data_IF_138714569258
#
_entry.id   IF_138714569258
#
_cell.length_a   1.000
_cell.length_b   1.000
_cell.length_c   1.000
_cell.angle_alpha   90.00
_cell.angle_beta   90.00
_cell.angle_gamma   90.00
#
_symmetry.space_group_name_H-M   'P 1'
#
loop_
_entity.id
_entity.type
_entity.pdbx_description
1 polymer ?
#
# COMPACT_ATOMS: atom_id res chain seq x y z
N UNK A 1 48.99 6.95 -44.15
CA UNK A 1 47.59 6.49 -43.41
C UNK A 1 47.32 5.21 -43.10
N UNK A 2 48.21 3.67 -43.23
CA UNK A 2 47.96 2.58 -43.22
C UNK A 2 48.62 2.20 -40.84
N UNK A 3 49.29 3.48 -40.71
CA UNK A 3 49.75 2.94 -39.68
C UNK A 3 48.83 3.76 -37.92
N UNK A 4 47.82 5.00 -38.65
CA UNK A 4 47.17 5.33 -37.59
C UNK A 4 45.90 4.55 -37.65
N UNK A 5 45.83 3.57 -38.19
CA UNK A 5 44.36 3.27 -38.06
C UNK A 5 44.51 1.51 -36.89
N UNK A 6 45.87 1.04 -37.20
CA UNK A 6 46.11 0.08 -36.31
C UNK A 6 46.38 0.35 -34.84
N UNK A 7 46.43 1.81 -34.87
CA UNK A 7 46.97 2.09 -33.13
C UNK A 7 45.70 2.13 -32.27
N UNK A 8 44.52 2.79 -32.95
CA UNK A 8 43.01 2.96 -32.31
C UNK A 8 42.07 1.90 -32.70
N UNK A 9 42.63 0.62 -33.56
CA UNK A 9 41.86 -0.64 -33.27
C UNK A 9 42.33 -1.50 -31.70
N UNK A 10 43.63 -1.22 -31.78
CA UNK A 10 44.17 -1.83 -30.72
C UNK A 10 44.00 -1.44 -29.58
N UNK A 11 43.96 -0.10 -29.24
CA UNK A 11 43.54 0.99 -28.16
C UNK A 11 41.85 0.27 -27.80
N UNK A 12 41.20 0.39 -28.66
CA UNK A 12 39.29 0.00 -28.91
C UNK A 12 39.68 -1.27 -28.50
N UNK A 13 40.30 -2.42 -28.24
CA UNK A 13 40.27 -3.69 -28.10
C UNK A 13 40.80 -3.60 -26.55
N UNK A 14 41.85 -3.38 -26.36
CA UNK A 14 41.82 -3.12 -24.96
C UNK A 14 41.01 -2.47 -23.68
N UNK A 15 40.14 -1.69 -24.07
CA UNK A 15 39.26 -0.84 -23.67
C UNK A 15 38.42 -1.74 -23.48
N UNK A 16 37.60 -2.60 -24.65
CA UNK A 16 36.43 -3.86 -24.74
C UNK A 16 36.91 -4.72 -23.41
N UNK A 17 38.58 -5.06 -23.70
CA UNK A 17 38.77 -5.85 -22.75
C UNK A 17 38.86 -5.70 -21.24
N UNK A 18 39.31 -4.66 -20.74
CA UNK A 18 39.42 -3.88 -19.53
C UNK A 18 38.04 -3.98 -18.79
N UNK A 19 36.93 -3.31 -19.40
CA UNK A 19 35.26 -3.39 -19.36
C UNK A 19 34.73 -4.42 -19.16
N UNK A 20 35.20 -5.47 -19.26
CA UNK A 20 34.79 -7.24 -19.15
C UNK A 20 35.01 -7.53 -18.01
N UNK A 21 36.19 -6.72 -17.15
CA UNK A 21 36.64 -7.48 -16.13
C UNK A 21 35.79 -6.40 -14.31
N UNK A 22 35.11 -5.87 -14.44
CA UNK A 22 34.39 -4.67 -13.28
C UNK A 22 33.20 -5.94 -13.42
N UNK A 23 33.31 -7.06 -12.93
CA UNK A 23 32.00 -7.86 -12.51
C UNK A 23 31.37 -7.36 -11.45
N UNK A 24 30.11 -6.19 -11.91
CA UNK A 24 29.04 -6.10 -10.79
C UNK A 24 28.64 -7.68 -10.09
N UNK A 25 29.02 -7.74 -9.14
CA UNK A 25 28.63 -8.35 -8.74
C UNK A 25 27.23 -8.00 -8.14
N UNK A 26 25.94 -8.42 -8.78
CA UNK A 26 24.75 -8.05 -8.41
C UNK A 26 24.65 -8.66 -6.60
N UNK A 27 24.68 -7.58 -5.49
CA UNK A 27 24.52 -8.33 -4.35
C UNK A 27 22.98 -8.42 -4.35
N UNK A 28 23.49 -10.25 -4.18
CA UNK A 28 22.11 -10.48 -3.80
C UNK A 28 21.31 -10.17 -2.37
N UNK A 29 20.05 -9.86 -2.94
CA UNK A 29 19.54 -8.91 -2.12
C UNK A 29 19.24 -9.16 -0.24
N UNK A 30 19.13 -9.30 0.92
CA UNK A 30 19.64 -9.48 2.25
C UNK A 30 18.55 -10.45 2.81
N UNK A 31 18.93 -11.83 2.83
CA UNK A 31 18.21 -12.36 3.45
C UNK A 31 17.35 -12.37 5.19
N UNK A 32 15.91 -12.31 5.04
CA UNK A 32 15.67 -11.94 6.46
C UNK A 32 15.08 -13.23 7.30
N UNK A 33 16.29 -14.01 7.99
CA UNK A 33 15.70 -14.92 8.84
C UNK A 33 15.41 -14.92 10.56
N UNK A 34 14.69 -15.59 11.08
CA UNK A 34 14.61 -15.92 12.30
C UNK A 34 14.80 -16.77 12.95
N UNK A 35 15.15 -16.22 14.69
CA UNK A 35 15.59 -16.98 15.49
C UNK A 35 14.99 -18.68 15.82
N UNK A 36 14.76 -19.31 16.40
CA UNK A 36 14.10 -20.40 16.28
C UNK A 36 13.64 -21.37 15.51
N UNK A 37 14.01 -20.91 14.13
CA UNK A 37 13.68 -21.72 12.55
C UNK A 37 15.06 -21.70 11.77
N UNK A 38 14.89 -22.93 11.72
CA UNK A 38 15.95 -23.58 10.35
C UNK A 38 15.93 -23.10 9.03
N UNK A 39 16.76 -22.98 8.29
CA UNK A 39 16.51 -22.56 6.53
C UNK A 39 17.40 -23.19 5.95
N UNK A 40 17.30 -23.96 4.60
CA UNK A 40 18.16 -24.28 3.86
C UNK A 40 18.90 -23.40 2.97
N UNK A 41 20.21 -23.78 2.37
CA UNK A 41 20.95 -22.53 1.32
C UNK A 41 20.50 -23.27 0.06
N UNK A 42 19.97 -22.29 -0.20
CA UNK A 42 19.22 -22.67 -1.90
C UNK A 42 20.25 -21.96 -2.83
N UNK A 43 21.49 -22.55 -2.93
CA UNK A 43 22.45 -22.21 -4.20
C UNK A 43 23.20 -23.48 -5.20
N UNK A 44 22.84 -23.30 -6.30
CA UNK A 44 23.44 -24.27 -6.92
C UNK A 44 24.96 -24.46 -7.23
N UNK A 45 25.53 -25.70 -6.94
CA UNK A 45 26.79 -26.00 -7.20
C UNK A 45 27.48 -26.43 -5.34
N UNK A 46 28.71 -27.24 -5.56
CA UNK A 46 29.18 -27.76 -4.45
C UNK A 46 29.83 -26.81 -3.76
N UNK A 47 29.66 -25.55 -2.67
CA UNK A 47 30.31 -25.23 -1.91
C UNK A 47 30.38 -25.54 -0.46
N UNK A 48 31.35 -25.19 -0.08
CA UNK A 48 31.12 -25.39 1.64
C UNK A 48 31.49 -24.39 2.21
N UNK A 49 30.26 -24.24 3.44
CA UNK A 49 29.56 -22.74 3.54
C UNK A 49 29.86 -22.67 5.24
N UNK A 50 30.51 -21.45 5.38
CA UNK A 50 30.53 -21.54 6.79
C UNK A 50 29.54 -19.70 6.97
N UNK A 51 29.72 -19.52 8.39
CA UNK A 51 29.08 -18.07 8.82
C UNK A 51 29.88 -17.47 9.14
N UNK A 52 30.16 -15.98 8.99
CA UNK A 52 31.01 -15.25 9.20
C UNK A 52 30.59 -14.54 10.70
N UNK A 53 29.84 -15.10 11.23
CA UNK A 53 29.28 -14.87 12.77
C UNK A 53 28.63 -16.01 13.42
N UNK A 54 29.27 -16.58 13.90
CA UNK A 54 28.78 -17.85 14.59
C UNK A 54 27.69 -17.59 15.97
N UNK A 55 28.12 -16.51 16.22
CA UNK A 55 26.65 -15.83 17.82
C UNK A 55 25.70 -15.98 16.90
N UNK A 56 25.68 -15.23 15.93
CA UNK A 56 24.39 -15.09 15.07
C UNK A 56 23.95 -15.78 14.53
N UNK A 57 24.76 -16.70 13.58
CA UNK A 57 24.14 -17.75 12.61
C UNK A 57 24.98 -18.56 12.79
N UNK A 58 24.59 -20.19 12.28
CA UNK A 58 25.51 -21.39 12.46
C UNK A 58 24.88 -21.89 10.89
N UNK A 59 25.95 -22.57 10.46
CA UNK A 59 25.85 -23.37 8.93
C UNK A 59 26.68 -24.34 9.13
N UNK A 60 25.39 -25.33 8.98
CA UNK A 60 26.27 -26.89 8.72
C UNK A 60 26.43 -27.05 6.96
N UNK A 61 27.48 -27.41 6.75
CA UNK A 61 28.15 -27.13 5.72
C UNK A 61 27.39 -28.48 4.62
N UNK A 62 27.15 -29.53 5.72
CA UNK A 62 26.83 -30.71 4.91
C UNK A 62 25.81 -30.65 4.28
N UNK A 63 24.55 -30.68 5.69
CA UNK A 63 23.31 -30.15 5.21
C UNK A 63 22.97 -29.41 4.84
N UNK A 64 23.32 -28.15 4.19
CA UNK A 64 23.11 -26.87 4.26
C UNK A 64 22.29 -26.04 4.67
N UNK A 65 21.90 -26.34 6.16
CA UNK A 65 21.13 -25.79 7.02
C UNK A 65 21.56 -24.64 7.96
N UNK A 66 20.62 -23.61 7.63
CA UNK A 66 21.09 -22.21 8.36
C UNK A 66 20.17 -22.12 9.67
N UNK A 67 21.03 -21.97 10.93
CA UNK A 67 20.29 -21.93 12.46
C UNK A 67 20.95 -20.66 12.73
N UNK A 68 19.62 -19.60 12.78
CA UNK A 68 19.44 -18.39 13.18
C UNK A 68 19.62 -18.57 15.01
N UNK A 69 20.46 -17.81 15.19
CA UNK A 69 21.14 -17.51 16.97
C UNK A 69 20.40 -16.56 17.41
N UNK A 70 21.46 -15.55 17.15
CA UNK A 70 20.41 -14.31 17.99
C UNK A 70 20.04 -12.85 17.14
N UNK A 71 19.14 -12.07 17.35
CA UNK A 71 19.47 -11.14 16.31
C UNK A 71 20.32 -10.01 15.81
N UNK A 72 20.55 -9.82 14.71
CA UNK A 72 21.64 -9.11 14.00
C UNK A 72 22.06 -9.60 12.89
N UNK A 73 23.25 -8.74 12.22
CA UNK A 73 23.30 -8.74 10.66
C UNK A 73 24.59 -9.85 10.80
N UNK A 74 24.51 -10.36 10.02
CA UNK A 74 26.13 -11.72 9.98
C UNK A 74 25.35 -11.75 8.20
N UNK A 75 27.04 -11.92 7.80
CA UNK A 75 27.09 -13.44 6.59
C UNK A 75 27.39 -14.75 6.49
N UNK A 76 26.68 -15.22 5.34
CA UNK A 76 27.51 -16.68 5.20
C UNK A 76 27.82 -16.54 4.19
N UNK A 77 29.11 -17.31 3.87
CA UNK A 77 30.30 -17.71 3.13
C UNK A 77 30.12 -19.01 2.31
N UNK A 78 29.86 -19.44 1.26
CA UNK A 78 30.01 -20.24 0.32
C UNK A 78 31.52 -20.08 -0.53
N UNK A 79 32.44 -21.14 -0.29
CA UNK A 79 33.30 -21.22 -0.92
C UNK A 79 33.91 -22.56 -2.00
N UNK A 80 33.82 -22.57 -3.49
CA UNK A 80 34.71 -23.55 -4.20
C UNK A 80 35.69 -23.07 -4.47
N UNK A 81 36.38 -24.29 -5.24
CA UNK A 81 37.95 -24.41 -6.09
C UNK A 81 37.46 -24.94 -7.11
N UNK A 82 37.62 -23.77 -8.62
CA UNK A 82 37.39 -24.42 -9.34
C UNK A 82 38.78 -24.14 -10.58
N UNK A 83 39.44 -24.83 -11.00
CA UNK A 83 40.88 -24.79 -11.62
C UNK A 83 41.86 -24.11 -10.62
N UNK A 84 41.94 -24.20 -9.47
CA UNK A 84 42.46 -23.52 -8.64
C UNK A 84 42.09 -22.24 -8.36
N UNK A 85 41.49 -21.68 -9.20
CA UNK A 85 40.89 -20.56 -8.83
C UNK A 85 39.63 -20.78 -7.35
N UNK A 86 40.07 -19.99 -5.89
CA UNK A 86 39.01 -20.01 -5.64
C UNK A 86 37.44 -18.61 -5.53
N UNK A 87 36.59 -19.46 -5.52
CA UNK A 87 35.19 -18.30 -5.86
C UNK A 87 34.87 -18.43 -4.44
N UNK A 88 34.60 -17.47 -4.17
CA UNK A 88 33.30 -16.77 -2.91
C UNK A 88 32.23 -16.25 -3.12
N UNK A 89 31.10 -17.12 -2.88
CA UNK A 89 29.51 -16.36 -2.68
C UNK A 89 29.29 -15.72 -1.38
N UNK A 90 28.97 -14.52 -1.01
CA UNK A 90 28.61 -13.94 0.19
C UNK A 90 27.07 -14.10 0.52
N UNK A 91 26.52 -14.62 1.50
CA UNK A 91 24.97 -13.88 1.28
C UNK A 91 25.06 -13.09 2.65
N UNK A 92 24.40 -12.06 2.49
CA UNK A 92 23.60 -11.34 3.66
C UNK A 92 22.59 -11.84 4.48
N UNK A 93 22.78 -12.02 5.67
CA UNK A 93 21.64 -12.09 6.24
C UNK A 93 21.34 -11.29 7.51
N UNK A 94 20.10 -11.30 7.56
CA UNK A 94 19.46 -10.44 8.84
C UNK A 94 18.81 -11.17 9.46
N UNK A 95 19.10 -11.83 11.17
CA UNK A 95 18.80 -12.35 12.21
C UNK A 95 17.31 -11.59 12.91
N UNK A 96 16.27 -11.49 12.75
CA UNK A 96 14.79 -10.84 13.51
C UNK A 96 14.65 -12.12 14.97
N UNK A 97 14.53 -11.62 16.29
CA UNK A 97 13.77 -12.23 16.88
C UNK A 97 11.88 -12.58 16.11
N UNK A 98 11.19 -13.93 16.47
CA UNK A 98 9.66 -13.72 16.28
C UNK A 98 9.34 -12.42 17.01
N UNK A 99 7.86 -11.94 16.25
CA UNK A 99 6.97 -11.00 16.63
C UNK A 99 5.63 -10.97 17.04
N UNK A 100 4.70 -10.61 17.25
CA UNK A 100 3.81 -10.48 16.71
C UNK A 100 3.30 -9.01 16.20
N UNK A 101 2.80 -8.90 14.87
CA UNK A 101 1.98 -7.35 14.35
C UNK A 101 1.63 -6.82 14.79
N UNK A 102 1.31 -7.03 15.94
CA UNK A 102 0.59 -6.03 16.74
C UNK A 102 0.81 -6.16 18.71
N UNK A 103 1.25 -5.59 19.08
CA UNK A 103 1.89 -5.62 20.68
C UNK A 103 0.48 -5.30 21.36
N UNK A 104 -0.48 -4.04 21.09
CA UNK A 104 -0.90 -3.28 21.82
C UNK A 104 -2.37 -2.96 20.29
N UNK A 105 -3.77 -3.11 20.51
CA UNK A 105 -4.73 -2.68 19.50
C UNK A 105 -5.64 -2.44 20.70
N UNK A 106 -6.21 -1.35 19.82
CA UNK A 106 -7.79 -0.83 20.48
C UNK A 106 -8.73 -1.27 19.21
N UNK A 107 -9.63 -1.49 19.61
CA UNK A 107 -10.89 -2.17 18.77
C UNK A 107 -12.10 -1.98 19.19
N UNK A 108 -12.99 -1.78 18.38
CA UNK A 108 -14.77 -1.52 18.75
C UNK A 108 -15.34 -2.60 19.12
N UNK A 109 -16.26 -2.85 20.41
CA UNK A 109 -17.12 -4.33 20.75
C UNK A 109 -17.68 -4.69 19.23
N UNK A 110 -17.41 -6.05 18.80
CA UNK A 110 -18.56 -6.93 17.60
C UNK A 110 -17.54 -6.42 16.52
N UNK A 111 -16.33 -5.81 16.41
CA UNK A 111 -15.11 -6.04 15.58
C UNK A 111 -14.07 -7.03 15.66
N UNK A 112 -13.65 -7.54 14.34
CA UNK A 112 -12.69 -8.60 14.49
C UNK A 112 -11.25 -8.04 13.95
N UNK A 113 -10.29 -8.44 14.58
CA UNK A 113 -8.54 -8.26 14.51
C UNK A 113 -8.11 -8.96 14.37
N UNK A 114 -6.90 -9.55 13.15
CA UNK A 114 -6.03 -10.55 12.49
C UNK A 114 -4.74 -9.84 13.51
N UNK A 115 -4.19 -11.07 14.07
CA UNK A 115 -2.87 -11.04 15.26
C UNK A 115 -2.04 -12.32 14.29
N UNK A 116 -0.95 -12.02 13.40
CA UNK A 116 0.32 -12.76 13.05
C UNK A 116 1.12 -12.90 14.12
N UNK A 117 1.89 -14.23 14.18
CA UNK A 117 3.34 -14.46 14.77
C UNK A 117 3.64 -14.34 13.29
N UNK A 118 4.78 -13.06 13.16
CA UNK A 118 6.07 -13.17 12.06
C UNK A 118 7.15 -13.72 12.66
N UNK A 119 7.75 -14.63 11.94
CA UNK A 119 9.03 -15.18 11.53
C UNK A 119 9.05 -16.82 13.12
N UNK A 120 7.63 -17.26 13.06
CA UNK A 120 7.38 -18.37 13.80
C UNK A 120 6.03 -18.98 13.76
N UNK A 121 5.89 -20.15 13.58
CA UNK A 121 4.71 -20.81 13.89
C UNK A 121 4.07 -20.90 15.16
N UNK A 122 2.85 -20.97 14.84
CA UNK A 122 1.78 -20.68 16.39
C UNK A 122 1.34 -21.98 16.53
N UNK A 123 1.48 -22.27 17.62
CA UNK A 123 1.15 -23.63 18.41
C UNK A 123 -0.31 -23.48 18.88
N UNK A 124 -0.63 -22.32 19.46
CA UNK A 124 -1.45 -22.38 19.96
C UNK A 124 -2.18 -21.01 20.29
N UNK A 125 -3.60 -20.57 20.18
CA UNK A 125 -3.79 -19.20 20.37
C UNK A 125 -4.79 -19.00 21.88
N UNK A 126 -4.67 -18.26 22.63
CA UNK A 126 -5.27 -18.06 23.76
C UNK A 126 -5.76 -16.41 24.12
N UNK A 127 -6.78 -16.40 24.63
CA UNK A 127 -7.75 -15.48 25.54
C UNK A 127 -7.86 -15.39 27.00
N UNK A 128 -7.13 -14.52 27.49
CA UNK A 128 -7.50 -13.59 28.95
C UNK A 128 -8.76 -13.83 29.42
N UNK A 129 -9.59 -13.08 28.55
CA UNK A 129 -10.82 -13.30 28.76
C UNK A 129 -11.47 -13.52 27.88
N UNK A 130 -12.57 -14.41 27.58
CA UNK A 130 -13.41 -14.75 26.24
C UNK A 130 -14.76 -14.59 26.88
N UNK A 131 -15.20 -13.50 27.49
CA UNK A 131 -16.45 -12.75 27.38
C UNK A 131 -15.89 -11.32 27.13
N UNK A 132 -14.68 -11.06 26.94
CA UNK A 132 -14.53 -9.46 25.98
C UNK A 132 -13.83 -10.01 24.63
N UNK A 133 -13.32 -11.11 23.97
CA UNK A 133 -12.76 -11.34 22.88
C UNK A 133 -12.29 -12.47 22.94
N UNK A 134 -12.40 -13.58 21.88
CA UNK A 134 -12.16 -14.69 21.49
C UNK A 134 -11.25 -14.91 20.52
N UNK A 135 -10.37 -16.13 20.12
CA UNK A 135 -9.26 -15.92 19.14
C UNK A 135 -9.28 -17.24 18.20
N UNK A 136 -9.29 -17.32 17.01
CA UNK A 136 -9.42 -18.74 16.79
C UNK A 136 -8.05 -18.79 16.17
N UNK A 137 -7.27 -20.50 15.96
CA UNK A 137 -6.72 -20.84 15.45
C UNK A 137 -5.47 -20.27 14.52
N UNK A 138 -6.71 -19.44 13.67
CA UNK A 138 -5.58 -18.88 12.77
C UNK A 138 -5.13 -17.51 13.46
N UNK A 139 -5.66 -16.99 14.28
CA UNK A 139 -4.81 -15.59 14.34
C UNK A 139 -6.15 -14.34 14.79
N UNK A 140 -7.36 -15.08 14.40
CA UNK A 140 -8.61 -13.75 14.42
C UNK A 140 -9.06 -13.60 15.37
N UNK A 141 -8.91 -12.30 16.31
CA UNK A 141 -9.57 -12.28 17.33
C UNK A 141 -11.14 -11.43 16.74
N UNK A 142 -12.30 -12.13 17.29
CA UNK A 142 -13.67 -11.45 17.42
C UNK A 142 -13.54 -10.77 18.82
N UNK A 143 -13.81 -9.88 18.70
CA UNK A 143 -14.47 -8.92 20.04
C UNK A 143 -15.73 -9.06 20.79
N UNK A 144 -16.18 -8.79 21.60
CA UNK A 144 -17.66 -8.99 22.22
C UNK A 144 -17.97 -7.62 23.04
N UNK A 145 -17.00 -7.59 24.32
CA UNK A 145 -17.47 -6.86 25.07
C UNK A 145 -16.59 -5.57 25.26
N UNK A 146 -16.87 -4.52 26.16
CA UNK A 146 -16.04 -3.44 26.03
C UNK A 146 -14.92 -3.79 27.49
N UNK A 147 -13.66 -3.31 27.67
CA UNK A 147 -12.77 -3.93 28.69
C UNK A 147 -11.40 -4.57 27.80
N UNK A 148 -10.25 -4.74 28.86
CA UNK A 148 -9.24 -5.09 28.19
C UNK A 148 -9.01 -6.36 28.36
N UNK A 149 -8.34 -6.99 27.18
CA UNK A 149 -8.14 -8.47 27.02
C UNK A 149 -6.21 -8.76 26.20
N UNK A 150 -5.46 -9.80 27.29
CA UNK A 150 -4.68 -10.15 26.19
C UNK A 150 -4.81 -11.71 25.53
N UNK A 151 -4.63 -11.55 24.16
CA UNK A 151 -4.27 -12.06 23.50
C UNK A 151 -2.40 -12.61 23.05
N UNK A 152 -2.67 -14.03 23.27
CA UNK A 152 -1.25 -14.75 23.48
C UNK A 152 -1.42 -16.18 22.60
N UNK A 153 -0.13 -15.96 21.62
CA UNK A 153 0.48 -16.43 20.75
C UNK A 153 1.31 -17.19 21.42
N UNK A 154 1.28 -18.86 21.59
CA UNK A 154 2.49 -19.57 21.61
C UNK A 154 2.99 -20.39 20.57
N UNK A 155 4.22 -20.07 20.33
CA UNK A 155 5.31 -20.33 19.38
C UNK A 155 5.81 -21.64 19.64
N UNK A 156 5.82 -22.50 18.39
CA UNK A 156 6.54 -23.37 18.06
C UNK A 156 8.16 -23.34 19.22
N UNK A 157 8.51 -22.57 19.49
CA UNK A 157 10.04 -22.41 20.42
C UNK A 157 9.33 -22.25 21.95
N UNK A 158 7.70 -22.53 22.41
CA UNK A 158 7.51 -22.54 23.44
C UNK A 158 6.89 -21.36 23.94
N UNK A 159 7.82 -20.28 23.46
CA UNK A 159 7.71 -18.55 23.66
C UNK A 159 6.18 -18.24 23.55
N UNK A 160 5.83 -16.97 24.84
CA UNK A 160 4.40 -16.32 24.74
C UNK A 160 4.59 -15.22 24.37
N UNK A 161 4.05 -14.87 23.30
CA UNK A 161 3.73 -13.55 22.50
C UNK A 161 2.47 -12.96 22.91
N UNK A 162 2.46 -11.62 23.12
CA UNK A 162 1.25 -10.87 23.91
C UNK A 162 0.92 -9.95 23.42
N UNK A 163 -0.37 -9.91 22.38
CA UNK A 163 -1.02 -8.21 21.86
C UNK A 163 -1.89 -8.13 23.60
N UNK A 164 -1.92 -6.73 24.15
CA UNK A 164 -2.91 -6.25 24.54
C UNK A 164 -4.19 -5.47 24.24
N UNK A 165 -5.15 -5.86 24.06
CA UNK A 165 -6.09 -5.31 22.96
C UNK A 165 -7.35 -4.41 24.21
N UNK A 166 -7.15 -3.41 23.87
CA UNK A 166 -8.75 -2.04 24.55
C UNK A 166 -9.75 -2.42 23.35
N UNK A 167 -10.94 -2.92 24.14
CA UNK A 167 -11.84 -3.43 23.75
C UNK A 167 -12.74 -1.92 23.80
N UNK A 168 -13.23 -1.05 23.41
CA UNK A 168 -14.41 0.08 23.28
C UNK A 168 -15.27 -0.29 23.12
N UNK A 169 -16.66 0.02 24.06
CA UNK A 169 -17.66 0.16 24.19
C UNK A 169 -18.43 0.25 22.61
N UNK A 170 -19.65 -0.30 21.98
CA UNK A 170 -20.35 -0.25 21.17
C UNK A 170 -20.75 1.53 21.28
N UNK A 171 -20.36 2.59 20.00
CA UNK A 171 -21.37 3.53 20.41
C UNK A 171 -22.99 3.49 20.65
N UNK A 172 -23.48 3.89 21.89
CA UNK A 172 -24.68 3.96 22.01
C UNK A 172 -25.18 4.58 21.02
N UNK A 173 -26.24 4.35 20.38
CA UNK A 173 -27.07 4.80 19.12
C UNK A 173 -27.45 5.91 19.95
N UNK A 174 -26.64 7.41 20.08
CA UNK A 174 -27.40 8.50 20.38
C UNK A 174 -28.00 8.74 19.41
N UNK A 175 -29.50 8.87 19.70
CA UNK A 175 -30.60 9.30 18.93
C UNK A 175 -30.16 10.86 19.05
N UNK A 176 -29.57 11.76 18.12
CA UNK A 176 -29.03 13.24 18.57
C UNK A 176 -30.35 13.86 18.44
N UNK A 177 -30.53 14.40 19.83
CA UNK A 177 -31.38 15.89 19.59
C UNK A 177 -31.17 16.64 18.65
N UNK A 178 -31.81 16.93 17.86
CA UNK A 178 -31.55 18.11 16.65
C UNK A 178 -31.19 19.49 17.10
N UNK A 179 -29.98 19.19 16.72
CA UNK A 179 -29.57 20.82 16.41
C UNK A 179 -29.83 21.29 15.11
N UNK A 180 -30.37 22.30 15.34
CA UNK A 180 -30.83 22.14 13.29
C UNK A 180 -29.74 22.38 12.53
N UNK A 181 -29.22 20.97 12.01
CA UNK A 181 -28.30 21.05 10.97
C UNK A 181 -28.83 21.85 9.60
N UNK A 182 -28.08 22.52 9.28
CA UNK A 182 -29.06 23.25 7.72
C UNK A 182 -29.07 22.35 6.95
N UNK A 183 -30.32 22.13 6.22
CA UNK A 183 -30.84 21.03 5.46
C UNK A 183 -30.09 21.56 4.11
N UNK A 184 -29.34 20.02 4.30
CA UNK A 184 -28.96 19.98 2.95
C UNK A 184 -29.63 20.22 1.58
N UNK A 185 -29.31 21.27 0.95
CA UNK A 185 -30.04 21.55 -0.33
C UNK A 185 -30.25 20.38 -0.85
N UNK A 186 -31.84 20.07 -1.65
CA UNK A 186 -31.92 18.88 -2.10
C UNK A 186 -31.38 18.87 -3.45
N UNK A 187 -30.80 17.97 -3.42
CA UNK A 187 -30.10 17.43 -5.19
C UNK A 187 -31.30 17.57 -6.22
N UNK A 188 -31.19 17.90 -7.35
CA UNK A 188 -31.96 18.07 -8.38
C UNK A 188 -32.39 16.31 -8.39
N UNK A 189 -33.88 16.00 -8.21
CA UNK A 189 -33.78 14.91 -8.26
C UNK A 189 -33.95 14.54 -10.44
N UNK A 190 -33.40 13.62 -10.59
CA UNK A 190 -33.54 12.76 -11.94
C UNK A 190 -32.09 13.12 -12.42
N UNK A 191 -30.93 12.43 -12.01
CA UNK A 191 -29.72 12.18 -12.21
C UNK A 191 -29.26 10.86 -11.47
N UNK A 192 -29.00 10.31 -11.78
CA UNK A 192 -28.21 8.90 -11.31
C UNK A 192 -26.46 9.23 -10.85
N UNK A 193 -26.64 11.04 -10.74
CA UNK A 193 -25.05 11.27 -10.08
C UNK A 193 -25.22 11.19 -9.02
N UNK A 194 -23.99 10.70 -8.41
CA UNK A 194 -23.57 10.29 -7.13
C UNK A 194 -22.37 10.94 -6.63
N UNK A 195 -22.43 11.37 -5.02
CA UNK A 195 -21.53 12.30 -4.57
C UNK A 195 -19.90 11.41 -4.01
N UNK A 196 -19.04 11.35 -4.64
CA UNK A 196 -17.76 10.93 -4.13
C UNK A 196 -16.96 12.13 -2.95
N UNK A 197 -16.87 11.66 -1.77
CA UNK A 197 -16.32 12.39 -0.83
C UNK A 197 -14.82 12.41 -1.23
N UNK A 198 -14.18 13.68 -1.61
CA UNK A 198 -12.90 13.67 -1.92
C UNK A 198 -11.83 13.62 -0.68
N UNK A 199 -11.40 12.64 -0.86
CA UNK A 199 -9.74 12.45 0.13
C UNK A 199 -10.75 11.84 1.96
N UNK A 200 -11.93 11.48 1.32
CA UNK A 200 -12.90 11.35 2.70
C UNK A 200 -14.24 12.74 2.60
N UNK A 201 -14.43 12.98 3.79
CA UNK A 201 -14.66 14.22 4.51
C UNK A 201 -13.96 15.44 5.42
N UNK A 202 -12.90 15.70 4.66
CA UNK A 202 -12.56 16.52 4.51
C UNK A 202 -13.17 18.35 5.38
N UNK A 203 -14.04 18.43 5.67
CA UNK A 203 -14.99 19.44 6.07
C UNK A 203 -15.07 19.69 7.78
N UNK A 204 -14.89 17.97 8.48
CA UNK A 204 -14.88 17.46 9.49
C UNK A 204 -13.59 17.23 9.76
N UNK A 205 -13.06 16.13 9.10
CA UNK A 205 -12.23 15.89 9.89
C UNK A 205 -10.74 15.65 8.89
N UNK A 206 -9.55 15.12 9.40
CA UNK A 206 -8.19 15.23 8.80
C UNK A 206 -8.39 14.85 7.21
N UNK A 207 -7.75 15.04 6.14
CA UNK A 207 -8.25 14.37 4.66
C UNK A 207 -7.10 13.17 4.60
N UNK A 208 -7.46 11.97 3.97
CA UNK A 208 -7.10 10.82 3.51
C UNK A 208 -7.15 9.83 4.83
N UNK A 209 -7.45 10.08 5.72
CA UNK A 209 -7.06 9.90 7.21
C UNK A 209 -8.77 8.52 7.66
N UNK A 210 -8.84 7.72 8.09
CA UNK A 210 -9.87 6.62 8.41
C UNK A 210 -10.80 7.17 9.25
N UNK A 211 -10.53 8.67 10.13
CA UNK A 211 -11.32 9.58 10.83
C UNK A 211 -12.20 9.94 9.39
N UNK A 212 -11.54 10.61 7.97
CA UNK A 212 -12.20 11.23 7.14
C UNK A 212 -13.49 10.19 6.71
N UNK A 213 -12.76 9.28 6.47
CA UNK A 213 -13.71 7.93 5.56
C UNK A 213 -14.38 7.66 6.74
N UNK A 214 -14.46 7.73 7.90
CA UNK A 214 -15.43 6.95 8.52
C UNK A 214 -16.83 8.61 8.48
N UNK A 215 -16.32 8.93 9.03
CA UNK A 215 -17.03 10.54 8.44
C UNK A 215 -18.02 10.72 7.32
N UNK A 216 -17.27 10.62 6.19
CA UNK A 216 -17.82 10.46 5.00
C UNK A 216 -19.23 9.46 4.77
N UNK A 217 -18.77 8.20 5.39
CA UNK A 217 -19.94 6.79 5.54
C UNK A 217 -20.90 7.63 6.65
N UNK A 218 -20.42 8.44 7.42
CA UNK A 218 -21.30 8.75 8.45
C UNK A 218 -22.51 9.90 7.98
N UNK A 219 -22.17 10.33 6.79
CA UNK A 219 -23.03 11.55 5.83
C UNK A 219 -23.95 10.89 4.33
N UNK A 220 -23.13 9.49 4.82
CA UNK A 220 -23.84 8.65 3.22
C UNK A 220 -23.56 8.97 2.14
N UNK A 221 -22.07 9.37 2.25
CA UNK A 221 -21.24 9.04 1.12
C UNK A 221 -21.33 7.45 0.43
N UNK A 222 -21.52 6.99 -0.91
CA UNK A 222 -21.25 5.84 -1.34
C UNK A 222 -20.06 5.61 -1.85
N UNK A 223 -19.47 6.76 -2.09
CA UNK A 223 -18.08 6.49 -2.77
C UNK A 223 -17.28 7.10 -1.99
N UNK A 224 -16.02 7.18 -1.81
CA UNK A 224 -14.43 8.15 -1.68
C UNK A 224 -13.37 7.88 -2.15
N UNK A 225 -12.49 9.37 -2.55
CA UNK A 225 -12.09 9.09 -3.43
C UNK A 225 -10.56 9.31 -2.21
N UNK A 226 -9.36 8.78 -3.13
CA UNK A 226 -8.15 8.83 -2.23
C UNK A 226 -7.06 8.83 -2.98
N UNK A 227 -5.88 9.11 -2.47
CA UNK A 227 -4.38 9.17 -3.41
C UNK A 227 -3.90 8.63 -2.81
N UNK A 228 -3.27 7.30 -3.61
CA UNK A 228 -1.98 6.26 -2.95
C UNK A 228 -0.80 6.57 -3.53
N UNK A 229 0.45 6.45 -2.74
CA UNK A 229 1.79 6.72 -2.41
C UNK A 229 2.68 5.53 -1.97
N UNK A 230 3.59 5.36 -2.18
CA UNK A 230 4.53 4.11 -1.29
C UNK A 230 5.72 4.92 -0.79
N UNK A 231 5.65 4.48 0.45
CA UNK A 231 7.01 4.52 1.03
C UNK A 231 7.96 3.49 1.04
N UNK A 232 9.56 4.37 1.42
CA UNK A 232 10.89 3.75 1.31
C UNK A 232 11.03 2.27 0.99
N UNK A 233 9.86 1.02 2.19
CA UNK A 233 10.06 -0.17 2.23
C UNK A 233 9.12 -0.74 1.13
N UNK A 234 8.43 0.24 0.11
CA UNK A 234 7.42 -0.47 -0.98
C UNK A 234 5.96 -0.43 0.11
N UNK A 235 5.57 -0.04 0.76
CA UNK A 235 4.49 -0.40 1.35
C UNK A 235 3.54 1.17 0.99
N UNK A 236 2.46 0.69 0.31
CA UNK A 236 1.64 1.90 -0.09
C UNK A 236 0.49 2.27 1.06
N UNK A 237 0.56 3.54 0.84
CA UNK A 237 -0.10 4.51 1.98
C UNK A 237 -1.18 5.42 1.11
N UNK A 238 -2.07 6.35 2.16
CA UNK A 238 -3.13 6.74 1.88
C UNK A 238 -2.40 8.63 2.13
N UNK A 239 -1.92 9.26 0.67
CA UNK A 239 -1.83 10.12 1.16
C UNK A 239 -1.53 11.32 -0.43
N UNK A 240 -1.73 12.14 -0.26
CA UNK A 240 -1.79 13.13 -1.30
C UNK A 240 -0.46 14.15 -1.79
N UNK A 241 0.20 14.78 -0.50
CA UNK A 241 1.68 15.55 -0.89
C UNK A 241 2.64 14.57 -1.14
N UNK A 242 3.52 14.23 -2.08
CA UNK A 242 4.69 13.83 -1.78
C UNK A 242 6.02 14.13 -0.25
N UNK A 243 5.03 14.81 0.20
CA UNK A 243 5.67 15.41 1.87
C UNK A 243 4.79 15.22 2.62
N UNK A 244 5.20 14.50 4.01
CA UNK A 244 4.09 14.38 4.57
C UNK A 244 4.06 16.23 5.80
N UNK A 245 4.57 16.65 5.55
CA UNK A 245 4.96 18.13 6.08
C UNK A 245 3.22 19.00 6.16
N UNK A 246 2.50 19.05 5.62
CA UNK A 246 1.15 20.03 5.79
C UNK A 246 0.19 19.09 6.33
N UNK A 247 0.45 17.76 6.15
CA UNK A 247 -0.87 16.79 6.96
C UNK A 247 -0.33 16.44 8.21
N UNK A 248 0.82 16.40 8.57
CA UNK A 248 1.41 15.32 10.38
C UNK A 248 2.03 16.63 10.69
N UNK A 249 2.12 15.77 11.52
CA UNK A 249 3.47 16.80 12.51
C UNK A 249 4.88 16.73 12.43
N UNK A 250 5.37 15.55 10.99
CA UNK A 250 6.39 15.06 10.81
C UNK A 250 6.88 15.70 9.67
N UNK A 251 8.30 15.82 9.00
CA UNK A 251 8.80 16.15 7.83
C UNK A 251 9.13 14.91 7.25
N UNK A 252 9.45 15.37 5.96
CA UNK A 252 10.53 14.46 5.05
C UNK A 252 9.31 13.95 3.88
N UNK A 253 9.60 13.12 2.87
CA UNK A 253 9.04 12.73 1.62
C UNK A 253 8.57 11.05 2.01
N UNK A 254 7.64 11.38 1.16
CA UNK A 254 7.25 9.12 2.25
C UNK A 254 7.66 8.20 1.52
N UNK A 255 8.63 8.81 0.50
CA UNK A 255 9.27 7.42 -0.17
C UNK A 255 10.60 7.83 0.59
N UNK A 256 10.85 8.44 1.42
CA UNK A 256 12.29 8.21 2.17
C UNK A 256 12.06 7.81 3.26
N UNK A 257 10.57 7.27 4.14
CA UNK A 257 10.45 7.42 5.38
C UNK A 257 9.95 5.59 5.15
N UNK A 258 10.12 4.38 6.25
CA UNK A 258 9.42 3.53 6.00
C UNK A 258 8.05 3.64 6.51
N UNK A 259 7.32 2.80 6.59
CA UNK A 259 5.93 2.41 6.67
C UNK A 259 6.06 2.36 8.52
N UNK A 260 6.50 2.17 8.85
CA UNK A 260 6.85 2.02 10.29
C UNK A 260 7.44 3.06 10.95
N UNK A 261 8.21 3.91 10.14
CA UNK A 261 8.77 5.70 10.52
C UNK A 261 7.65 6.14 10.73
N UNK A 262 6.76 6.03 8.94
CA UNK A 262 5.86 6.94 8.86
C UNK A 262 5.08 7.19 9.83
N UNK A 263 4.20 6.06 10.41
CA UNK A 263 3.00 5.48 11.56
C UNK A 263 3.46 6.36 12.92
N UNK A 264 4.66 6.75 13.40
CA UNK A 264 5.19 7.59 14.86
C UNK A 264 4.45 9.16 14.25
N UNK A 265 3.88 9.40 13.07
CA UNK A 265 3.65 10.79 12.97
C UNK A 265 1.91 10.92 13.61
N UNK A 266 1.93 12.08 13.68
CA UNK A 266 0.35 12.34 13.93
C UNK A 266 -0.18 13.10 12.91
N UNK A 267 -1.17 12.16 11.93
CA UNK A 267 -1.68 13.07 10.49
C UNK A 267 -3.44 13.36 11.11
N UNK A 268 -3.76 13.90 12.10
CA UNK A 268 -4.55 14.99 12.90
C UNK A 268 -4.29 15.99 13.32
N UNK A 269 -4.02 16.48 14.05
CA UNK A 269 -4.03 17.26 14.95
C UNK A 269 -4.03 18.72 14.18
N UNK A 270 -3.50 18.65 12.98
CA UNK A 270 -3.43 19.83 12.13
C UNK A 270 -4.49 20.27 11.86
N UNK A 271 -5.38 19.38 11.75
CA UNK A 271 -7.10 19.88 11.64
C UNK A 271 -7.93 20.40 12.64
N UNK A 272 -7.62 19.55 13.58
CA UNK A 272 -8.11 19.65 14.96
C UNK A 272 -7.49 18.59 15.92
N UNK A 273 -6.87 19.18 17.48
CA UNK A 273 -7.16 18.07 18.26
C UNK A 273 -7.78 17.28 18.60
N UNK A 274 -9.29 17.34 18.33
CA UNK A 274 -9.85 16.09 18.41
C UNK A 274 -9.36 14.77 17.79
N UNK A 275 -8.31 15.08 16.36
CA UNK A 275 -7.92 14.12 15.76
C UNK A 275 -6.69 14.14 16.14
N UNK A 276 -5.99 14.23 17.75
CA UNK A 276 -4.82 14.00 18.12
C UNK A 276 -4.44 12.28 17.99
N UNK A 277 -2.99 12.11 17.49
CA UNK A 277 -2.58 10.72 17.34
C UNK A 277 -3.02 9.77 16.43
N UNK A 278 -4.36 10.06 15.34
CA UNK A 278 -4.73 9.76 14.23
C UNK A 278 -3.36 9.42 13.09
N UNK A 279 -3.40 7.94 12.33
CA UNK A 279 -2.37 7.53 11.58
C UNK A 279 -2.33 7.27 10.40
N UNK A 280 -1.47 7.80 9.35
CA UNK A 280 -1.54 7.38 8.31
C UNK A 280 -2.32 6.07 7.59
N UNK A 281 -3.37 6.15 6.76
CA UNK A 281 -3.88 4.89 6.42
C UNK A 281 -2.58 4.30 5.19
N UNK A 282 -2.54 2.73 5.52
CA UNK A 282 -2.05 2.08 4.38
C UNK A 282 -3.36 1.37 3.73
N UNK A 283 -2.87 1.51 2.13
CA UNK A 283 -3.48 1.07 1.42
C UNK A 283 -4.69 -0.27 1.25
N UNK A 284 -4.11 -0.99 1.95
CA UNK A 284 -4.52 -2.08 2.65
C UNK A 284 -6.20 -2.14 3.82
N UNK A 285 -5.57 -1.21 5.35
CA UNK A 285 -6.37 -0.61 5.51
C UNK A 285 -7.92 -0.03 5.35
N UNK A 286 -7.33 0.90 3.92
CA UNK A 286 -8.75 1.58 3.24
C UNK A 286 -9.62 0.90 2.31
N UNK A 287 -8.97 -0.50 1.62
CA UNK A 287 -9.43 -1.10 0.92
C UNK A 287 -10.64 -2.67 1.76
N UNK A 288 -9.70 -2.46 2.73
CA UNK A 288 -10.55 -3.24 3.94
C UNK A 288 -11.49 -2.76 4.49
N UNK A 289 -11.50 -1.65 4.52
CA UNK A 289 -12.59 -0.40 5.02
C UNK A 289 -13.67 -0.15 3.83
N UNK A 290 -13.09 -0.10 2.64
CA UNK A 290 -14.11 0.28 1.97
C UNK A 290 -15.04 -1.23 1.54
N UNK A 291 -14.21 -2.30 1.66
CA UNK A 291 -15.40 -3.62 1.47
C UNK A 291 -16.22 -3.83 2.84
N UNK A 292 -16.03 -3.71 4.12
CA UNK A 292 -16.58 -4.17 5.31
C UNK A 292 -17.84 -2.71 5.01
N UNK A 293 -17.96 -1.97 4.54
CA UNK A 293 -18.62 -0.70 4.30
C UNK A 293 -19.87 -0.45 3.21
N UNK A 294 -19.55 -1.64 2.11
CA UNK A 294 -19.38 -1.42 0.52
C UNK A 294 -20.05 0.19 0.19
N UNK A 295 -18.96 0.64 0.29
CA UNK A 295 -18.35 2.13 -0.20
C UNK A 295 -17.11 1.92 -1.90
N UNK A 296 -17.70 2.30 -2.79
CA UNK A 296 -16.43 2.53 -3.43
C UNK A 296 -15.47 3.24 -3.59
N UNK A 297 -14.66 2.95 -3.78
CA UNK A 297 -13.04 3.75 -3.42
C UNK A 297 -12.69 3.80 -5.20
N UNK A 298 -12.71 5.48 -5.53
CA UNK A 298 -11.95 6.11 -6.06
C UNK A 298 -10.48 6.56 -6.26
N UNK A 299 -9.78 5.62 -6.72
CA UNK A 299 -8.21 5.98 -5.83
C UNK A 299 -7.24 6.33 -6.88
N UNK A 300 -6.68 7.41 -6.87
CA UNK A 300 -5.54 8.51 -7.26
C UNK A 300 -4.37 7.74 -7.20
N UNK A 301 -3.59 7.85 -8.36
CA UNK A 301 -2.25 6.71 -8.45
C UNK A 301 -1.32 8.25 -8.50
N UNK A 302 -0.68 8.52 -7.93
CA UNK A 302 0.03 9.97 -7.90
C UNK A 302 1.27 9.72 -8.63
N UNK A 303 1.70 10.67 -9.44
CA UNK A 303 2.92 10.94 -10.08
C UNK A 303 3.93 10.88 -9.86
N UNK A 304 4.30 10.26 -8.07
CA UNK A 304 5.08 9.72 -7.70
C UNK A 304 5.71 8.61 -8.09
N UNK A 305 4.25 7.04 -8.22
CA UNK A 305 4.66 6.26 -8.53
C UNK A 305 5.41 6.53 -10.19
N UNK A 306 6.41 6.01 -10.17
CA UNK A 306 7.10 5.81 -11.57
C UNK A 306 6.41 5.56 -12.65
N UNK A 307 6.71 6.02 -13.97
CA UNK A 307 5.83 5.40 -15.05
C UNK A 307 6.20 4.11 -15.99
N UNK A 308 7.21 3.56 -15.16
CA UNK A 308 7.99 2.20 -16.04
C UNK A 308 8.04 1.40 -14.70
N UNK A 309 7.12 1.67 -13.35
CA UNK A 309 7.19 0.90 -12.03
C UNK A 309 5.81 -0.22 -12.09
N UNK A 310 5.48 -0.67 -13.09
CA UNK A 310 4.08 -1.85 -13.19
C UNK A 310 4.60 -2.71 -12.39
N UNK A 311 5.32 -3.23 -11.40
CA UNK A 311 5.21 -3.82 -10.07
C UNK A 311 4.52 -3.08 -9.08
N UNK A 312 4.62 -2.12 -9.29
CA UNK A 312 3.54 -1.05 -8.28
C UNK A 312 2.13 -1.24 -8.18
N UNK A 313 1.84 -1.01 -9.76
CA UNK A 313 0.64 -1.45 -9.91
C UNK A 313 0.00 -3.02 -9.85
N UNK A 314 0.99 -3.47 -10.52
CA UNK A 314 0.16 -5.19 -9.85
C UNK A 314 0.29 -5.56 -8.63
N UNK A 315 0.93 -4.68 -7.59
CA UNK A 315 0.80 -5.04 -6.30
C UNK A 315 -0.83 -4.14 -5.68
N UNK A 316 -1.13 -3.15 -6.42
CA UNK A 316 -2.10 -2.36 -5.50
C UNK A 316 -3.22 -3.65 -6.19
N UNK A 317 -3.31 -3.70 -8.01
CA UNK A 317 -4.67 -4.35 -8.11
C UNK A 317 -4.53 -5.98 -7.27
N UNK A 318 -3.40 -6.70 -6.73
CA UNK A 318 -3.33 -7.86 -6.48
C UNK A 318 -4.21 -7.64 -4.98
N UNK A 319 -3.50 -6.29 -3.85
CA UNK A 319 -4.25 -5.95 -2.67
C UNK A 319 -5.48 -6.29 -3.41
N UNK A 320 -6.26 -5.39 -4.37
CA UNK A 320 -7.78 -5.22 -4.18
C UNK A 320 -8.74 -6.69 -4.54
N UNK A 321 -7.81 -7.09 -5.30
CA UNK A 321 -8.43 -8.38 -5.70
C UNK A 321 -8.31 -9.77 -4.54
N UNK A 322 -7.20 -9.51 -3.95
CA UNK A 322 -7.09 -10.30 -2.52
C UNK A 322 -8.42 -10.04 -1.79
N UNK A 323 -8.96 -8.35 -1.30
CA UNK A 323 -9.61 -8.00 -1.10
C UNK A 323 -11.43 -8.57 -1.62
N UNK A 324 -11.36 -8.93 -2.90
CA UNK A 324 -12.60 -9.54 -3.52
C UNK A 324 -13.49 -8.13 -4.32
N UNK A 325 -12.30 -7.20 -4.40
CA UNK A 325 -13.03 -5.73 -4.48
C UNK A 325 -12.60 -5.51 -6.27
N UNK A 326 -12.47 -6.28 -7.30
CA UNK A 326 -12.25 -5.99 -8.24
C UNK A 326 -12.98 -4.95 -9.16
N UNK A 327 -14.72 -5.64 -9.46
CA UNK A 327 -15.25 -4.68 -9.58
C UNK A 327 -15.76 -3.66 -9.02
N UNK A 328 -15.44 -3.20 -8.28
CA UNK A 328 -15.82 -2.26 -6.77
C UNK A 328 -14.79 -0.99 -6.63
N UNK A 329 -13.58 -0.77 -7.86
CA UNK A 329 -12.75 -0.10 -7.91
C UNK A 329 -12.54 0.75 -9.30
N UNK A 330 -12.42 1.98 -9.07
CA UNK A 330 -12.28 2.94 -10.17
C UNK A 330 -10.65 3.74 -9.69
N UNK A 331 -9.97 3.60 -10.59
CA UNK A 331 -8.59 4.04 -10.84
C UNK A 331 -8.19 5.15 -11.87
N UNK A 332 -7.87 6.03 -11.15
CA UNK A 332 -7.25 6.96 -12.19
C UNK A 332 -5.87 7.99 -11.78
N UNK A 333 -5.49 8.90 -12.23
CA UNK A 333 -4.05 9.39 -12.37
C UNK A 333 -4.02 10.88 -13.11
N UNK A 334 -3.80 11.61 -13.05
CA UNK A 334 -3.07 12.85 -14.00
C UNK A 334 -2.23 12.31 -14.80
N UNK A 335 -1.57 10.88 -14.69
CA UNK A 335 -0.21 10.42 -15.75
C UNK A 335 -1.02 9.28 -16.90
N UNK A 336 -1.54 9.65 -17.93
CA UNK A 336 -1.77 9.12 -18.56
C UNK A 336 -1.50 7.48 -18.97
N UNK A 337 0.35 7.10 -18.92
CA UNK A 337 0.83 5.82 -18.57
C UNK A 337 0.92 5.57 -17.51
N UNK A 338 0.14 5.54 -16.07
CA UNK A 338 -0.47 5.54 -15.61
C UNK A 338 -1.67 4.28 -15.24
N UNK A 339 -2.68 5.16 -16.02
CA UNK A 339 -3.72 4.66 -16.33
C UNK A 339 -3.46 3.50 -17.25
N UNK A 340 -2.78 3.28 -18.27
CA UNK A 340 -2.25 2.51 -19.38
C UNK A 340 -1.97 1.45 -18.74
N UNK A 341 -0.80 1.70 -17.68
CA UNK A 341 -0.31 0.25 -17.32
C UNK A 341 -1.38 -0.44 -16.42
N UNK A 342 -2.53 0.23 -15.25
CA UNK A 342 -3.75 -0.60 -14.55
C UNK A 342 -4.35 -1.20 -16.04
N UNK A 343 -4.69 -0.98 -17.50
CA UNK A 343 -5.49 -1.42 -18.52
C UNK A 343 -4.81 -2.84 -18.44
N UNK A 344 -2.75 -2.49 -18.81
CA UNK A 344 -2.46 -3.51 -19.13
C UNK A 344 -2.23 -4.61 -17.95
N UNK A 345 -2.16 -4.54 -16.99
CA UNK A 345 -2.48 -5.13 -15.37
C UNK A 345 -3.76 -5.94 -15.69
N UNK A 346 -4.72 -5.19 -15.37
CA UNK A 346 -6.17 -5.91 -16.11
C UNK A 346 -6.91 -4.49 -16.58
N UNK A 347 -7.73 -5.70 -18.07
CA UNK A 347 -7.80 -4.72 -18.86
C UNK A 347 -9.46 -4.48 -18.33
N UNK A 348 -10.23 -5.40 -17.51
CA UNK A 348 -11.36 -5.13 -16.56
C UNK A 348 -11.52 -3.38 -15.76
N UNK A 349 -10.69 -3.46 -15.31
CA UNK A 349 -10.11 -2.22 -13.86
C UNK A 349 -11.12 -0.89 -15.01
N UNK A 350 -12.09 -0.23 -14.29
CA UNK A 350 -12.73 0.97 -14.33
C UNK A 350 -11.79 2.03 -14.44
N UNK A 351 -11.43 3.02 -15.04
CA UNK A 351 -9.78 3.11 -15.24
C UNK A 351 -10.39 4.83 -16.04
N UNK A 352 -9.78 5.81 -15.49
CA UNK A 352 -9.98 6.79 -15.80
C UNK A 352 -8.45 8.55 -15.69
N UNK A 353 -8.71 9.46 -16.38
CA UNK A 353 -7.63 10.73 -16.16
C UNK A 353 -8.28 11.56 -15.69
N UNK A 354 -7.30 12.77 -15.24
CA UNK A 354 -7.46 13.79 -14.14
C UNK A 354 -6.94 14.68 -15.18
N UNK A 355 -7.74 15.58 -15.42
CA UNK A 355 -7.06 16.79 -16.32
C UNK A 355 -6.63 18.04 -15.18
N UNK A 356 -5.61 18.77 -15.87
CA UNK A 356 -5.67 20.05 -14.84
C UNK A 356 -6.25 21.40 -15.09
N UNK A 357 -6.11 22.15 -14.57
CA UNK A 357 -7.26 23.54 -14.62
C UNK A 357 -7.26 24.12 -15.54
N UNK A 358 -6.03 24.17 -16.37
CA UNK A 358 -5.76 24.93 -17.66
C UNK A 358 -6.30 23.69 -18.97
N UNK A 359 -6.53 22.72 -18.54
CA UNK A 359 -6.83 21.74 -19.84
C UNK A 359 -8.29 21.93 -20.60
N UNK A 360 -8.26 21.17 -21.46
CA UNK A 360 -9.23 21.70 -22.59
C UNK A 360 -9.42 20.27 -23.10
N UNK A 361 -10.91 19.78 -22.98
CA UNK A 361 -11.27 18.37 -23.53
C UNK A 361 -11.50 18.74 -25.37
N UNK A 362 -10.48 18.46 -25.50
CA UNK A 362 -10.17 18.14 -27.36
C UNK A 362 -10.68 16.84 -27.81
N UNK A 363 -10.92 16.87 -28.97
CA UNK A 363 -11.35 15.74 -29.90
C UNK A 363 -10.35 14.48 -29.95
N UNK A 364 -8.63 15.11 -29.75
CA UNK A 364 -7.51 14.12 -29.71
C UNK A 364 -7.23 13.55 -28.14
N UNK A 365 -7.79 14.32 -27.06
CA UNK A 365 -7.80 14.03 -25.69
C UNK A 365 -8.93 12.87 -25.90
N UNK A 366 -10.41 13.10 -26.53
CA UNK A 366 -11.81 11.73 -26.82
C UNK A 366 -10.94 11.25 -27.19
N UNK A 367 -10.41 11.02 -28.55
CA UNK A 367 -9.74 9.74 -29.07
C UNK A 367 -8.98 9.06 -28.24
N UNK A 368 -7.88 9.92 -27.31
CA UNK A 368 -7.22 9.30 -26.18
C UNK A 368 -8.43 8.32 -25.24
N UNK A 369 -9.53 8.98 -25.11
CA UNK A 369 -9.94 8.14 -23.54
C UNK A 369 -10.43 7.13 -24.19
N UNK A 370 -10.97 6.79 -25.67
CA UNK A 370 -11.46 5.96 -26.43
C UNK A 370 -10.17 4.85 -26.48
N UNK A 371 -8.99 4.92 -26.68
CA UNK A 371 -8.12 4.21 -27.06
C UNK A 371 -8.06 3.09 -25.47
N UNK A 372 -8.53 3.69 -24.14
CA UNK A 372 -8.36 3.03 -23.03
C UNK A 372 -9.58 1.98 -22.70
N UNK A 373 -10.58 2.00 -23.76
CA UNK A 373 -11.39 1.06 -23.77
C UNK A 373 -11.30 -0.48 -24.04
N UNK A 374 -11.77 -1.13 -23.18
CA UNK A 374 -11.48 -2.47 -23.71
C UNK A 374 -12.61 -3.02 -24.42
N UNK A 375 -13.98 -2.21 -23.82
CA UNK A 375 -15.20 -3.04 -23.96
C UNK A 375 -15.84 -3.78 -22.43
N UNK A 376 -14.60 -3.81 -21.59
CA UNK A 376 -15.02 -5.19 -20.62
C UNK A 376 -15.00 -3.65 -19.21
N UNK A 377 -14.41 -2.37 -19.31
CA UNK A 377 -14.44 -1.68 -18.74
C UNK A 377 -14.76 -0.29 -18.77
N UNK A 378 -15.29 0.38 -17.63
CA UNK A 378 -15.97 1.89 -17.81
C UNK A 378 -14.45 2.46 -18.01
N UNK A 379 -14.38 3.97 -18.88
CA UNK A 379 -13.52 4.90 -19.02
C UNK A 379 -14.30 5.97 -19.24
N UNK A 380 -13.45 6.68 -17.68
CA UNK A 380 -13.80 8.10 -17.33
C UNK A 380 -12.84 9.02 -17.39
N UNK A 381 -13.04 10.39 -17.19
CA UNK A 381 -12.31 11.27 -16.41
C UNK A 381 -12.73 12.52 -16.07
N UNK A 382 -12.24 12.96 -15.08
CA UNK A 382 -12.33 13.81 -13.73
C UNK A 382 -11.59 15.53 -14.60
N UNK A 383 -12.75 16.70 -14.51
CA UNK A 383 -12.35 18.05 -14.85
C UNK A 383 -13.43 18.46 -14.09
N UNK A 384 -12.67 20.00 -13.80
CA UNK A 384 -13.51 21.36 -12.98
C UNK A 384 -15.09 21.33 -13.57
N UNK A 385 -15.97 21.15 -12.93
CA UNK A 385 -17.25 21.19 -13.28
C UNK A 385 -17.87 22.92 -14.36
N UNK A 386 -16.58 23.93 -13.96
CA UNK A 386 -16.74 25.03 -15.20
C UNK A 386 -16.52 24.53 -16.07
N UNK A 387 -15.29 23.79 -16.38
CA UNK A 387 -14.80 23.21 -18.06
C UNK A 387 -15.71 22.35 -18.60
N UNK A 388 -16.40 21.69 -18.19
CA UNK A 388 -17.84 21.10 -18.61
C UNK A 388 -18.76 21.65 -19.20
N UNK A 389 -18.67 22.03 -20.76
CA UNK A 389 -19.68 22.37 -21.57
C UNK A 389 -20.56 21.39 -21.95
N UNK A 390 -22.17 21.94 -22.12
CA UNK A 390 -22.94 21.00 -22.57
C UNK A 390 -22.71 20.05 -23.74
N UNK A 391 -21.51 20.59 -24.73
CA UNK A 391 -20.80 19.90 -26.02
C UNK A 391 -20.13 18.74 -25.57
N UNK A 392 -19.20 19.57 -24.37
CA UNK A 392 -18.54 17.62 -24.14
C UNK A 392 -19.27 16.93 -23.50
N UNK A 393 -20.32 17.25 -22.97
CA UNK A 393 -21.19 15.97 -22.17
C UNK A 393 -22.24 15.58 -23.56
N UNK A 394 -22.29 15.85 -24.14
CA UNK A 394 -22.57 15.52 -25.22
C UNK A 394 -22.21 14.09 -25.96
N UNK A 395 -20.69 14.62 -26.15
CA UNK A 395 -19.40 14.46 -26.67
C UNK A 395 -19.36 12.57 -25.70
N UNK A 396 -19.65 12.77 -24.44
CA UNK A 396 -18.92 12.01 -23.56
C UNK A 396 -20.22 10.82 -23.62
N UNK A 397 -21.45 11.51 -23.56
CA UNK A 397 -22.32 10.12 -23.92
C UNK A 397 -22.39 9.35 -25.21
N UNK A 398 -21.81 10.15 -25.79
CA UNK A 398 -21.68 9.43 -27.84
C UNK A 398 -20.81 8.86 -27.66
N UNK A 399 -19.45 9.08 -27.05
CA UNK A 399 -18.27 7.60 -26.63
C UNK A 399 -18.51 7.06 -25.53
N UNK A 400 -19.56 6.98 -24.79
CA UNK A 400 -19.80 6.01 -23.64
C UNK A 400 -18.79 6.18 -22.50
N UNK A 401 -17.90 7.94 -22.67
CA UNK A 401 -17.21 7.75 -21.64
C UNK A 401 -17.68 8.83 -20.33
N UNK A 402 -17.94 7.96 -19.12
CA UNK A 402 -18.01 8.83 -17.98
C UNK A 402 -17.46 10.03 -17.81
N UNK A 403 -18.46 11.36 -17.06
CA UNK A 403 -17.61 12.16 -16.08
C UNK A 403 -17.40 12.11 -14.69
N UNK A 404 -16.19 12.36 -14.62
CA UNK A 404 -16.46 12.86 -13.20
C UNK A 404 -16.00 14.43 -12.94
N UNK A 405 -17.00 15.62 -12.09
CA UNK A 405 -16.84 17.06 -11.98
C UNK A 405 -16.21 17.22 -10.48
N UNK A 406 -15.29 17.83 -10.84
CA UNK A 406 -14.94 18.63 -9.54
C UNK A 406 -15.11 20.01 -9.43
N UNK A 407 -15.53 20.27 -7.99
CA UNK A 407 -16.05 21.84 -7.91
C UNK A 407 -14.85 22.39 -7.48
N UNK A 408 -14.84 23.78 -7.67
CA UNK A 408 -13.53 24.57 -7.28
C UNK A 408 -14.32 25.44 -5.90
N UNK A 409 -15.52 25.73 -5.75
CA UNK A 409 -15.92 26.51 -4.75
C UNK A 409 -15.84 25.70 -3.72
N UNK A 410 -16.63 24.52 -3.89
CA UNK A 410 -16.08 23.16 -2.51
C UNK A 410 -15.69 21.68 -2.75
N UNK A 411 -14.46 22.17 -2.48
CA UNK A 411 -13.04 20.57 -3.28
C UNK A 411 -13.59 19.39 -2.52
N UNK A 412 -14.90 19.64 -1.90
CA UNK A 412 -15.23 18.56 -0.81
C UNK A 412 -16.01 16.95 -1.43
N UNK A 413 -16.42 17.24 -2.65
CA UNK A 413 -16.99 16.47 -3.38
C UNK A 413 -16.61 16.46 -4.84
N UNK A 414 -16.47 15.49 -5.80
CA UNK A 414 -16.47 14.88 -6.87
C UNK A 414 -18.15 14.54 -7.06
N UNK A 415 -18.49 14.61 -8.12
CA UNK A 415 -19.65 14.12 -8.94
C UNK A 415 -19.21 13.59 -10.30
N UNK A 416 -19.82 12.08 -9.61
CA UNK A 416 -19.77 11.24 -11.26
C UNK A 416 -21.56 11.85 -12.28
N UNK A 417 -21.09 11.79 -13.12
CA UNK A 417 -22.41 12.58 -14.13
C UNK A 417 -22.07 11.29 -14.92
N UNK A 418 -23.26 11.10 -15.29
CA UNK A 418 -24.31 9.94 -16.26
C UNK A 418 -24.21 10.26 -17.74
#
# INVERSE_FOLDING_TARGET
MKKTIKKTVVAAILFLVLSACIGVTAQAAARVLYVGRTYSIDVKGSYKWYSANKRIVRVNSKTKKITPKKAGTSYIKGVKKVHNKKIVKKIKVIVKKPYLNKKKATVTAGKKLTLKLRGMVVTRWTSSNKKIATVSSSGVVKTKKSGTVKITATGRDKKKYTCVIKVNAKPKKVVPTATPTPEPTKAPENHTSYMIAHRGDTVTAPENTMAAFQTALLRGYKAIETDVQFTKDNVPVILHDSTINRTSNGTGRIMDLTFDEVRQYDFGSWKSEAYANEKIPSFQEFIEFCKENSVHPYIELKTTIAENDIDKIKMLLEMVSAAGMQKDVSWFSFSYNLVEMVKEVDPTADIGVVLHGGDVVTDQFIEQMKSLKTGLNTVFFSHYARKITPVVLERCKEEQIQLVARDIKNIQSLYALD
#
